data_IF_784135487542
#
_entry.id   IF_784135487542
#
_cell.length_a   1.000
_cell.length_b   1.000
_cell.length_c   1.000
_cell.angle_alpha   90.00
_cell.angle_beta   90.00
_cell.angle_gamma   90.00
#
_symmetry.space_group_name_H-M   'P 1'
#
loop_
_entity.id
_entity.type
_entity.pdbx_description
1 polymer ?
#
# COMPACT_ATOMS: atom_id res chain seq x y z
N UNK A 1 -1.69 -4.04 12.98
CA UNK A 1 -0.84 -5.17 12.34
C UNK A 1 -0.33 -3.88 11.22
N UNK A 2 0.14 -3.62 10.89
CA UNK A 2 0.05 -2.51 10.07
C UNK A 2 0.57 -3.20 8.18
N UNK A 3 -0.08 -2.22 7.43
CA UNK A 3 -0.13 -3.10 6.46
C UNK A 3 1.56 -2.69 5.47
N UNK A 4 1.79 -3.73 5.34
CA UNK A 4 3.32 -3.85 4.05
C UNK A 4 3.25 -3.13 2.46
N UNK A 5 3.69 -2.58 2.39
CA UNK A 5 4.59 -2.82 0.60
C UNK A 5 5.87 -3.20 0.46
N UNK A 6 5.97 -4.08 -0.48
CA UNK A 6 7.02 -4.33 -0.55
C UNK A 6 8.23 -3.47 -2.17
N UNK A 7 8.85 -3.14 -1.82
CA UNK A 7 9.67 -1.84 -3.22
C UNK A 7 10.38 -3.41 -3.67
N UNK A 8 10.11 -3.40 -5.16
CA UNK A 8 10.80 -3.91 -6.07
C UNK A 8 11.50 -3.66 -7.62
N UNK A 9 12.19 -4.30 -7.77
CA UNK A 9 12.21 -3.80 -9.22
C UNK A 9 14.22 -4.69 -9.42
N UNK A 10 14.19 -4.46 -10.79
CA UNK A 10 16.08 -4.56 -11.43
C UNK A 10 16.93 -3.97 -10.75
N UNK A 11 18.04 -4.58 -10.70
CA UNK A 11 19.50 -3.94 -10.18
C UNK A 11 19.33 -2.36 -11.17
N UNK A 12 20.13 -0.93 -10.49
CA UNK A 12 20.45 0.01 -11.05
C UNK A 12 19.07 1.11 -11.23
N UNK A 13 17.71 0.68 -11.02
CA UNK A 13 16.63 1.37 -11.20
C UNK A 13 15.76 2.08 -10.22
N UNK A 14 16.81 2.99 -9.81
CA UNK A 14 16.79 3.63 -8.11
C UNK A 14 16.20 3.23 -7.09
N UNK A 15 16.03 1.79 -7.09
CA UNK A 15 15.12 1.03 -5.66
C UNK A 15 16.31 1.85 -4.28
N UNK A 16 17.40 1.53 -4.23
CA UNK A 16 18.03 2.09 -3.02
C UNK A 16 17.79 3.53 -2.21
N UNK A 17 17.65 4.45 -3.77
CA UNK A 17 17.62 5.89 -3.16
C UNK A 17 16.37 6.06 -2.91
N UNK A 18 15.58 5.27 -3.34
CA UNK A 18 13.73 5.75 -3.02
C UNK A 18 13.83 5.10 -1.69
N UNK A 19 14.33 4.17 -1.28
CA UNK A 19 14.21 3.47 -0.37
C UNK A 19 14.65 4.28 0.89
N UNK A 20 15.80 4.60 0.83
CA UNK A 20 16.56 5.83 1.22
C UNK A 20 15.75 7.06 1.61
N UNK A 21 14.97 7.87 0.83
CA UNK A 21 14.32 8.95 0.39
C UNK A 21 12.76 8.65 1.92
N UNK A 22 12.54 7.45 1.33
CA UNK A 22 11.70 6.73 2.66
C UNK A 22 12.08 6.77 3.91
N UNK A 23 12.90 6.01 4.28
CA UNK A 23 13.58 5.61 5.79
C UNK A 23 13.96 7.21 6.60
N UNK A 24 14.62 8.08 5.55
CA UNK A 24 14.85 9.50 6.09
C UNK A 24 13.99 10.31 6.04
N UNK A 25 12.65 10.26 6.04
CA UNK A 25 11.70 10.70 6.16
C UNK A 25 11.01 10.17 7.29
N UNK A 26 11.08 8.63 7.16
CA UNK A 26 10.62 8.12 8.58
C UNK A 26 11.22 8.41 9.69
N UNK A 27 12.61 8.13 9.50
CA UNK A 27 13.34 9.03 11.11
C UNK A 27 12.84 10.17 11.23
N UNK A 28 12.85 10.78 9.92
CA UNK A 28 12.83 12.91 11.05
C UNK A 28 11.34 13.08 11.28
N UNK A 29 10.30 12.05 11.07
CA UNK A 29 9.53 11.55 11.55
C UNK A 29 8.89 11.38 12.87
N UNK A 30 9.63 10.23 12.82
CA UNK A 30 9.85 9.52 14.19
C UNK A 30 10.50 9.86 15.46
N UNK A 31 11.32 11.18 14.99
CA UNK A 31 11.88 12.39 15.76
C UNK A 31 10.85 12.99 16.55
N UNK A 32 9.65 13.50 15.64
CA UNK A 32 8.86 13.75 16.46
C UNK A 32 7.70 13.01 17.58
N UNK A 33 7.91 11.43 17.25
CA UNK A 33 7.07 10.23 17.70
C UNK A 33 7.87 9.28 18.28
N UNK A 34 7.44 8.97 19.76
CA UNK A 34 7.91 7.92 20.30
C UNK A 34 7.45 6.47 19.93
N UNK A 35 8.45 5.71 19.87
CA UNK A 35 7.92 3.97 19.44
C UNK A 35 8.37 4.26 17.86
N UNK A 36 8.83 4.51 17.02
CA UNK A 36 9.24 4.13 15.54
C UNK A 36 10.42 2.65 15.94
N UNK A 37 10.06 1.87 15.17
CA UNK A 37 11.59 1.21 15.24
C UNK A 37 12.42 1.10 14.25
N UNK A 38 13.20 0.99 13.93
CA UNK A 38 14.10 1.41 12.87
C UNK A 38 14.75 -0.20 12.44
N UNK A 39 14.03 -1.09 11.82
CA UNK A 39 14.28 -2.12 11.08
C UNK A 39 15.06 -2.35 9.67
N UNK A 40 16.32 -2.84 9.82
CA UNK A 40 17.14 -2.94 8.34
C UNK A 40 16.04 -2.96 6.95
N UNK A 41 16.23 -2.60 6.47
CA UNK A 41 15.27 -2.90 4.71
C UNK A 41 13.65 -2.43 5.38
N UNK A 42 13.29 -1.89 6.35
CA UNK A 42 12.02 -1.92 7.01
C UNK A 42 11.78 0.11 6.78
N UNK A 43 11.28 0.42 6.09
CA UNK A 43 10.54 1.65 6.63
C UNK A 43 9.06 2.36 6.59
N UNK A 44 8.84 2.76 8.07
CA UNK A 44 7.40 3.24 8.49
C UNK A 44 7.09 4.45 8.49
N UNK A 45 6.44 4.55 7.07
CA UNK A 45 6.55 6.02 6.98
C UNK A 45 4.75 6.78 7.46
N UNK A 46 4.51 7.67 8.00
CA UNK A 46 3.35 8.31 7.89
C UNK A 46 2.79 8.92 7.06
N UNK A 47 1.27 8.29 6.61
CA UNK A 47 0.53 8.40 5.47
C UNK A 47 -0.21 10.19 5.76
N UNK A 48 0.67 10.90 4.47
CA UNK A 48 0.17 12.54 4.42
C UNK A 48 -1.74 12.27 4.29
N UNK A 49 -2.38 13.54 5.33
CA UNK A 49 -3.57 13.58 4.93
C UNK A 49 -4.14 15.18 5.99
N UNK A 50 -4.29 15.92 5.21
CA UNK A 50 -3.95 17.28 5.75
C UNK A 50 -5.58 17.40 6.65
N UNK A 51 -6.63 16.74 6.66
CA UNK A 51 -7.79 16.51 7.21
C UNK A 51 -7.64 16.13 8.91
N UNK A 52 -5.89 15.64 9.24
CA UNK A 52 -5.78 15.63 10.40
C UNK A 52 -5.47 16.25 11.18
N UNK A 53 -4.63 17.33 10.04
CA UNK A 53 -4.44 18.61 10.92
C UNK A 53 -5.04 19.91 11.34
N UNK A 54 -6.62 19.10 10.31
CA UNK A 54 -7.56 20.89 10.65
C UNK A 54 -8.23 19.99 11.66
N UNK A 55 -8.66 18.45 11.83
CA UNK A 55 -9.74 18.34 12.45
C UNK A 55 -8.66 18.57 13.99
N UNK A 56 -7.21 18.47 14.73
CA UNK A 56 -6.74 18.85 15.59
C UNK A 56 -6.50 19.97 16.00
N UNK A 57 -5.98 20.96 14.86
CA UNK A 57 -6.71 22.43 15.12
C UNK A 57 -8.04 23.24 15.95
N UNK A 58 -9.24 22.36 14.98
CA UNK A 58 -10.66 23.29 15.32
C UNK A 58 -11.04 22.00 17.08
N UNK A 59 -10.37 21.24 17.40
CA UNK A 59 -10.28 20.79 18.74
C UNK A 59 -9.64 21.23 20.00
N UNK A 60 -8.69 21.77 19.18
CA UNK A 60 -7.59 22.07 20.43
C UNK A 60 -6.41 20.96 20.84
N UNK A 61 -5.90 19.57 19.75
CA UNK A 61 -5.51 18.75 20.42
C UNK A 61 -4.20 18.79 20.37
N UNK A 62 -3.33 18.77 21.77
CA UNK A 62 -1.99 19.04 21.74
C UNK A 62 -1.14 17.97 20.83
N UNK A 63 -1.61 16.55 20.59
CA UNK A 63 -0.52 15.35 19.61
C UNK A 63 -1.52 15.22 18.87
N UNK A 64 -0.61 15.08 17.55
CA UNK A 64 -1.31 14.90 16.09
C UNK A 64 -0.59 13.53 15.90
N UNK A 65 -1.44 12.49 15.94
CA UNK A 65 -1.19 11.12 15.19
C UNK A 65 -1.44 10.99 14.12
N UNK A 66 -0.72 10.21 12.89
CA UNK A 66 -0.63 10.06 11.73
C UNK A 66 -0.76 8.34 11.21
N UNK A 67 -1.41 8.51 10.77
CA UNK A 67 -1.45 6.51 10.25
C UNK A 67 -0.44 5.62 9.33
N UNK A 68 0.16 5.42 9.38
CA UNK A 68 1.16 4.82 9.30
C UNK A 68 1.06 3.11 8.09
N UNK A 69 2.00 3.57 7.03
CA UNK A 69 2.50 2.39 6.19
C UNK A 69 3.94 1.72 6.27
N UNK A 70 4.11 0.80 5.73
CA UNK A 70 5.27 0.08 6.16
C UNK A 70 5.94 -0.36 4.27
N UNK A 71 6.94 0.22 4.23
CA UNK A 71 7.97 -0.08 3.47
C UNK A 71 8.96 -1.11 3.32
N UNK A 72 8.84 -2.38 2.61
CA UNK A 72 9.80 -3.06 2.84
C UNK A 72 10.73 -3.17 1.67
N UNK A 73 11.93 -2.71 2.16
CA UNK A 73 13.36 -3.13 0.66
C UNK A 73 13.61 -4.28 0.29
N UNK A 74 12.36 -5.09 -1.00
CA UNK A 74 13.18 -6.64 -1.21
C UNK A 74 14.40 -6.27 -2.52
N UNK A 75 15.16 -7.36 -1.92
CA UNK A 75 16.37 -6.95 -2.74
C UNK A 75 15.74 -7.44 -4.49
N UNK A 76 16.41 -6.65 -5.07
CA UNK A 76 16.50 -7.09 -6.36
C UNK A 76 16.54 -8.38 -7.07
N UNK A 77 15.25 -8.43 -8.30
CA UNK A 77 15.69 -10.20 -8.90
C UNK A 77 16.27 -9.64 -9.60
N UNK A 78 16.59 -10.72 -10.24
CA UNK A 78 17.41 -11.31 -11.71
C UNK A 78 17.04 -12.22 -11.83
N UNK A 79 17.04 -12.56 -13.60
CA UNK A 79 16.28 -13.55 -14.42
C UNK A 79 16.89 -15.00 -13.34
N UNK A 80 15.69 -15.39 -13.89
CA UNK A 80 16.54 -17.45 -13.06
C UNK A 80 15.81 -17.30 -11.72
N UNK A 81 15.86 -16.20 -11.02
CA UNK A 81 15.29 -16.59 -9.62
C UNK A 81 14.14 -17.43 -9.06
N UNK A 82 13.33 -17.99 -9.75
CA UNK A 82 12.60 -18.72 -9.85
C UNK A 82 13.39 -20.34 -9.70
N UNK A 83 14.28 -20.36 -10.11
CA UNK A 83 15.09 -21.62 -10.18
C UNK A 83 16.63 -21.36 -9.59
N UNK A 84 16.29 -20.29 -9.19
CA UNK A 84 18.06 -20.61 -8.15
C UNK A 84 18.08 -20.69 -6.72
N UNK A 85 19.08 -21.29 -5.97
CA UNK A 85 19.36 -21.70 -4.90
C UNK A 85 20.16 -20.64 -4.47
N UNK A 86 19.16 -19.97 -2.95
CA UNK A 86 19.94 -18.89 -2.33
C UNK A 86 18.84 -17.30 -1.96
N UNK A 87 19.64 -16.35 -2.82
CA UNK A 87 19.00 -15.29 -2.88
C UNK A 87 17.65 -14.83 -4.00
N UNK A 88 17.26 -15.82 -4.30
CA UNK A 88 15.97 -15.94 -5.12
C UNK A 88 14.92 -16.24 -4.15
N UNK A 89 14.80 -17.32 -3.69
CA UNK A 89 14.02 -17.88 -2.58
C UNK A 89 13.79 -16.86 -1.37
N UNK A 90 15.05 -15.52 -1.39
CA UNK A 90 14.59 -15.30 0.12
C UNK A 90 13.77 -14.08 -0.67
N UNK A 91 14.06 -13.45 -2.02
CA UNK A 91 13.40 -12.21 -2.61
C UNK A 91 12.19 -12.86 -2.90
N UNK A 92 11.52 -14.39 -3.30
CA UNK A 92 10.28 -14.77 -3.28
C UNK A 92 9.56 -14.61 -1.92
N UNK A 93 10.49 -15.28 -0.76
CA UNK A 93 9.88 -15.32 0.54
C UNK A 93 9.74 -13.72 1.23
N UNK A 94 10.35 -13.02 1.28
CA UNK A 94 10.04 -11.25 1.24
C UNK A 94 8.71 -10.73 0.70
N UNK A 95 8.50 -11.17 -0.81
CA UNK A 95 7.37 -10.79 -1.21
C UNK A 95 5.92 -11.63 -0.95
N UNK A 96 6.18 -13.04 -0.59
CA UNK A 96 4.97 -13.38 0.00
C UNK A 96 4.46 -12.59 1.43
N UNK A 97 5.23 -12.10 2.51
CA UNK A 97 5.12 -11.57 3.67
C UNK A 97 4.74 -9.99 3.30
N UNK A 98 4.65 -9.11 2.16
CA UNK A 98 3.96 -7.74 1.97
C UNK A 98 2.74 -8.22 1.20
N UNK A 99 1.51 -6.83 1.53
CA UNK A 99 0.31 -6.75 1.32
C UNK A 99 -0.08 -6.69 -0.20
N UNK A 100 1.04 -5.54 -0.72
CA UNK A 100 1.29 -5.13 -2.35
C UNK A 100 2.66 -4.77 -2.68
N UNK A 101 2.72 -4.58 -3.99
CA UNK A 101 4.39 -4.58 -4.45
C UNK A 101 3.99 -3.15 -4.78
N UNK A 102 5.14 -2.41 -4.55
CA UNK A 102 5.64 -1.44 -5.47
C UNK A 102 6.64 -1.23 -6.34
N UNK A 103 6.73 -1.52 -7.89
CA UNK A 103 7.57 -2.37 -8.88
C UNK A 103 8.15 -0.61 -9.21
N UNK A 104 9.36 -0.51 -9.01
CA UNK A 104 10.44 0.51 -9.69
C UNK A 104 10.81 0.02 -10.67
N UNK A 105 10.64 1.03 -11.82
CA UNK A 105 11.19 0.84 -13.40
C UNK A 105 11.41 2.37 -13.44
N UNK A 106 12.83 1.89 -14.15
CA UNK A 106 13.89 3.06 -14.53
C UNK A 106 13.23 3.73 -16.10
N UNK A 107 12.71 5.13 -15.95
CA UNK A 107 12.27 5.69 -16.74
C UNK A 107 13.04 6.64 -17.02
N UNK A 108 14.12 6.61 -17.19
CA UNK A 108 15.45 8.06 -17.60
C UNK A 108 16.57 7.08 -18.13
N UNK A 109 17.47 8.09 -18.71
CA UNK A 109 18.22 7.56 -19.61
C UNK A 109 20.02 8.47 -18.90
N UNK A 110 20.74 7.44 -18.22
CA UNK A 110 21.95 7.91 -18.10
C UNK A 110 22.73 6.71 -18.37
N UNK A 111 24.03 7.33 -19.11
CA UNK A 111 25.05 7.13 -19.78
C UNK A 111 26.15 6.09 -18.34
N UNK A 112 26.51 6.90 -17.45
CA UNK A 112 27.31 6.10 -16.16
C UNK A 112 26.26 5.10 -15.51
N UNK A 113 25.37 5.42 -15.87
CA UNK A 113 24.49 3.72 -15.03
C UNK A 113 23.95 2.67 -15.77
N UNK A 114 24.67 1.43 -16.05
CA UNK A 114 24.45 0.39 -16.73
C UNK A 114 23.08 -0.09 -16.52
N UNK A 115 22.29 -0.55 -17.64
CA UNK A 115 21.03 -1.33 -17.26
C UNK A 115 21.33 -2.83 -17.80
N UNK A 116 21.10 -3.66 -16.54
CA UNK A 116 21.02 -4.75 -16.78
C UNK A 116 20.80 -6.20 -17.88
N UNK A 117 19.64 -5.12 -19.02
CA UNK A 117 19.07 -5.51 -19.65
C UNK A 117 20.22 -5.08 -21.12
N UNK A 118 20.74 -3.99 -20.67
CA UNK A 118 21.67 -3.16 -21.68
C UNK A 118 21.01 -2.35 -22.63
N UNK A 119 19.54 -2.32 -22.29
CA UNK A 119 18.38 -0.89 -23.19
C UNK A 119 17.55 -0.93 -22.24
N UNK A 120 17.15 0.43 -22.15
CA UNK A 120 15.85 0.92 -21.11
C UNK A 120 14.59 0.67 -21.86
N UNK A 121 13.93 -0.77 -20.97
CA UNK A 121 12.27 -0.31 -21.73
C UNK A 121 11.78 -1.15 -20.40
N UNK A 122 11.15 -0.09 -19.85
CA UNK A 122 10.49 -0.66 -18.39
C UNK A 122 9.45 -1.28 -18.42
N UNK A 123 9.00 -1.54 -19.87
CA UNK A 123 7.53 -2.53 -19.69
C UNK A 123 8.21 -4.08 -19.81
N UNK A 124 9.45 -3.97 -20.31
CA UNK A 124 10.14 -5.66 -20.80
C UNK A 124 10.59 -5.76 -19.47
N UNK A 125 11.14 -4.90 -18.51
CA UNK A 125 11.47 -5.10 -16.81
C UNK A 125 10.47 -5.32 -16.07
N UNK A 126 9.42 -4.81 -16.59
CA UNK A 126 8.07 -4.85 -15.74
C UNK A 126 7.82 -6.55 -15.76
N UNK A 127 7.34 -7.18 -17.32
CA UNK A 127 7.09 -8.04 -17.60
C UNK A 127 8.09 -9.76 -17.72
N UNK A 128 9.51 -9.20 -17.28
CA UNK A 128 10.83 -10.18 -16.86
C UNK A 128 10.27 -10.56 -15.44
N UNK A 129 10.03 -9.43 -14.82
CA UNK A 129 9.83 -9.34 -12.95
C UNK A 129 8.12 -10.36 -12.54
N UNK A 130 7.31 -10.01 -13.36
CA UNK A 130 6.06 -10.62 -13.26
C UNK A 130 6.27 -12.49 -13.87
N UNK A 131 7.06 -12.32 -14.94
CA UNK A 131 7.12 -13.59 -15.15
C UNK A 131 7.62 -14.87 -14.39
N UNK A 132 8.53 -14.32 -13.45
CA UNK A 132 9.31 -15.00 -12.83
C UNK A 132 8.67 -15.50 -11.24
N UNK A 133 7.78 -14.58 -11.12
CA UNK A 133 7.31 -14.40 -10.10
C UNK A 133 5.63 -15.28 -10.59
N UNK A 134 5.13 -15.41 -11.48
CA UNK A 134 4.18 -15.98 -12.33
C UNK A 134 4.54 -18.19 -12.09
N UNK A 135 5.75 -17.79 -12.42
CA UNK A 135 6.93 -18.92 -12.33
C UNK A 135 6.83 -19.99 -11.18
N UNK A 136 7.05 -18.77 -10.39
CA UNK A 136 7.19 -19.53 -8.84
C UNK A 136 6.04 -19.68 -8.02
N UNK A 137 5.16 -18.69 -8.69
CA UNK A 137 4.03 -19.17 -8.04
C UNK A 137 2.52 -20.65 -8.68
N UNK A 138 2.99 -20.68 -9.81
CA UNK A 138 2.72 -21.88 -10.74
C UNK A 138 3.55 -23.15 -9.66
N UNK A 139 4.84 -22.87 -9.79
CA UNK A 139 5.16 -24.08 -9.24
C UNK A 139 4.78 -24.67 -7.68
N UNK A 140 4.37 -23.47 -7.05
CA UNK A 140 4.09 -23.95 -6.04
C UNK A 140 2.61 -24.32 -5.79
N UNK A 141 1.57 -23.93 -6.78
CA UNK A 141 -0.20 -24.40 -7.28
C UNK A 141 0.03 -25.94 -7.30
N UNK A 142 0.97 -26.33 -8.44
CA UNK A 142 1.42 -27.40 -8.71
C UNK A 142 1.36 -28.52 -7.97
N UNK A 143 2.45 -28.11 -7.06
CA UNK A 143 3.07 -28.59 -5.82
C UNK A 143 1.59 -28.96 -4.93
N UNK A 144 0.71 -28.14 -4.69
CA UNK A 144 -0.75 -28.55 -3.81
C UNK A 144 -1.63 -29.35 -4.62
N UNK A 145 -1.88 -29.76 -6.47
CA UNK A 145 -2.89 -30.04 -6.93
C UNK A 145 -2.98 -31.64 -6.42
N UNK A 146 -2.41 -32.15 -6.42
CA UNK A 146 -2.57 -33.91 -6.28
C UNK A 146 -2.77 -34.39 -5.17
N UNK A 147 -2.39 -33.70 -3.69
CA UNK A 147 -2.85 -33.64 -2.73
C UNK A 147 -4.45 -33.58 -2.25
N UNK A 148 -4.71 -32.27 -3.07
CA UNK A 148 -5.84 -32.11 -3.06
C UNK A 148 -7.21 -33.17 -3.65
N UNK A 149 -6.81 -33.00 -4.67
CA UNK A 149 -7.46 -34.08 -5.99
C UNK A 149 -7.92 -35.38 -5.33
N UNK A 150 -6.80 -36.42 -4.66
CA UNK A 150 -7.08 -37.11 -3.55
C UNK A 150 -8.18 -36.59 -2.29
N UNK A 151 -8.31 -35.70 -1.63
CA UNK A 151 -8.77 -35.28 -0.78
C UNK A 151 -10.56 -34.76 -1.51
N UNK A 152 -10.51 -34.45 -2.39
CA UNK A 152 -12.01 -33.96 -3.10
C UNK A 152 -12.53 -35.23 -3.47
N UNK A 153 -11.83 -35.99 -4.28
CA UNK A 153 -12.30 -37.67 -4.61
C UNK A 153 -12.75 -38.19 -3.51
N UNK A 154 -12.54 -38.17 -2.31
CA UNK A 154 -12.54 -38.51 -1.20
C UNK A 154 -13.51 -37.99 -0.26
N UNK A 155 -14.50 -37.13 -1.02
CA UNK A 155 -15.29 -36.35 -0.81
C UNK A 155 -15.55 -35.23 0.19
N UNK A 156 -14.07 -35.38 0.79
CA UNK A 156 -13.93 -33.44 1.20
C UNK A 156 -14.36 -32.12 0.46
N UNK A 157 -15.40 -31.65 1.03
CA UNK A 157 -15.71 -30.14 0.32
C UNK A 157 -14.85 -29.52 0.60
N UNK A 158 -13.96 -29.08 1.67
CA UNK A 158 -13.18 -27.92 1.75
C UNK A 158 -12.31 -28.50 0.43
N UNK A 159 -11.58 -29.46 0.42
CA UNK A 159 -10.90 -29.99 -0.83
C UNK A 159 -11.24 -29.67 -1.98
N UNK A 160 -12.60 -29.71 -2.38
CA UNK A 160 -13.14 -29.63 -3.55
C UNK A 160 -12.95 -27.81 -3.96
N UNK A 161 -13.43 -27.22 -3.19
CA UNK A 161 -13.71 -26.00 -3.53
C UNK A 161 -12.44 -25.04 -2.92
N UNK A 162 -11.30 -25.05 -2.47
CA UNK A 162 -9.49 -25.21 -2.25
C UNK A 162 -9.29 -25.55 -4.11
N UNK A 163 -8.94 -26.94 -4.00
CA UNK A 163 -8.97 -27.32 -5.53
C UNK A 163 -9.61 -26.27 -6.93
N UNK A 164 -10.92 -25.83 -6.47
CA UNK A 164 -11.66 -25.21 -7.69
C UNK A 164 -10.61 -23.69 -7.89
N UNK A 165 -10.32 -23.18 -6.75
CA UNK A 165 -9.43 -22.17 -6.49
C UNK A 165 -8.57 -21.74 -7.47
N UNK A 166 -7.60 -23.14 -6.73
CA UNK A 166 -6.43 -23.06 -7.48
C UNK A 166 -6.33 -23.51 -8.85
N UNK A 167 -6.96 -24.01 -9.28
CA UNK A 167 -7.68 -24.17 -10.93
C UNK A 167 -7.44 -22.93 -11.59
N UNK A 168 -8.22 -22.03 -11.24
CA UNK A 168 -8.32 -20.51 -11.35
C UNK A 168 -7.39 -20.12 -11.85
N UNK A 169 -6.12 -20.10 -10.75
CA UNK A 169 -5.26 -19.36 -10.77
C UNK A 169 -4.11 -19.94 -11.32
N UNK A 170 -4.59 -20.94 -11.78
CA UNK A 170 -3.29 -21.95 -12.54
C UNK A 170 -3.33 -21.98 -14.08
N UNK A 171 -4.94 -21.73 -14.47
CA UNK A 171 -5.12 -21.79 -15.95
C UNK A 171 -4.78 -19.91 -16.19
N UNK A 172 -4.69 -19.14 -15.14
CA UNK A 172 -4.21 -17.70 -15.34
C UNK A 172 -2.88 -17.92 -15.71
N UNK A 173 -2.46 -18.11 -14.96
CA UNK A 173 -0.43 -18.60 -14.87
C UNK A 173 -0.22 -19.00 -16.17
N UNK A 174 -0.58 -19.96 -16.58
CA UNK A 174 -0.19 -21.24 -17.76
C UNK A 174 -0.57 -19.90 -18.89
N UNK A 175 -1.71 -19.27 -19.04
CA UNK A 175 -1.84 -18.39 -19.81
C UNK A 175 -0.98 -17.05 -20.09
N UNK A 176 -0.01 -16.96 -18.93
CA UNK A 176 0.99 -15.55 -18.54
C UNK A 176 -0.15 -14.46 -18.21
N UNK A 177 -0.73 -14.74 -17.36
CA UNK A 177 -1.34 -13.73 -16.77
C UNK A 177 -1.31 -13.74 -15.19
N UNK A 178 -1.62 -13.01 -14.59
CA UNK A 178 -1.14 -13.08 -13.31
C UNK A 178 -2.23 -13.19 -12.32
N UNK A 179 -2.47 -14.10 -11.23
CA UNK A 179 -3.71 -14.88 -10.36
C UNK A 179 -4.42 -13.48 -10.00
N UNK A 180 -3.93 -11.97 -10.06
CA UNK A 180 -4.85 -11.15 -9.94
C UNK A 180 -5.81 -10.51 -10.53
N UNK A 181 -5.90 -11.55 -11.78
CA UNK A 181 -6.95 -11.10 -13.24
C UNK A 181 -8.19 -11.96 -12.62
N UNK A 182 -8.10 -13.08 -11.81
CA UNK A 182 -8.77 -14.23 -11.91
C UNK A 182 -10.40 -13.63 -10.92
N UNK A 183 -11.16 -14.02 -11.89
CA UNK A 183 -12.62 -13.68 -11.52
C UNK A 183 -13.74 -14.27 -10.46
N UNK A 184 -13.31 -13.56 -9.54
CA UNK A 184 -14.07 -14.01 -8.23
C UNK A 184 -15.23 -13.61 -7.29
N UNK A 185 -15.67 -14.55 -7.50
CA UNK A 185 -16.70 -14.35 -6.25
C UNK A 185 -16.55 -13.45 -5.04
N UNK A 186 -17.40 -12.66 -4.55
CA UNK A 186 -17.23 -11.49 -3.15
C UNK A 186 -16.65 -12.79 -2.26
N UNK A 187 -17.30 -14.13 -2.14
CA UNK A 187 -17.13 -15.30 -0.88
C UNK A 187 -15.61 -16.01 -1.27
N UNK A 188 -15.08 -15.71 -2.03
CA UNK A 188 -14.20 -16.28 -2.84
C UNK A 188 -12.78 -15.28 -2.50
N UNK A 189 -13.19 -14.48 -2.25
CA UNK A 189 -11.80 -13.73 -2.23
C UNK A 189 -11.39 -13.83 -0.87
N UNK A 190 -11.50 -13.78 0.01
CA UNK A 190 -10.65 -14.38 1.02
C UNK A 190 -10.05 -15.56 1.32
N UNK A 191 -10.79 -17.15 0.97
CA UNK A 191 -10.12 -18.25 0.56
C UNK A 191 -8.94 -18.39 -0.46
N UNK A 192 -9.88 -17.16 -2.10
CA UNK A 192 -8.27 -17.07 -2.52
C UNK A 192 -7.40 -16.40 -2.38
N UNK A 193 -6.81 -15.44 -1.24
CA UNK A 193 -5.65 -14.49 -1.12
C UNK A 193 -4.94 -15.77 0.44
N UNK A 194 -5.92 -16.27 0.68
CA UNK A 194 -5.12 -17.55 1.22
C UNK A 194 -4.32 -18.48 0.87
N UNK A 195 -4.28 -18.43 -0.65
CA UNK A 195 -3.23 -19.31 -1.19
C UNK A 195 -1.98 -18.35 -1.33
N UNK A 196 -1.64 -17.44 -0.73
CA UNK A 196 -0.81 -16.84 -0.95
C UNK A 196 0.41 -16.66 -2.08
N UNK A 197 -0.27 -16.29 -2.95
CA UNK A 197 0.20 -15.80 -4.69
C UNK A 197 0.63 -15.06 -4.65
N UNK A 198 1.94 -14.48 -4.85
CA UNK A 198 2.58 -13.38 -4.87
C UNK A 198 2.00 -12.30 -6.33
N UNK A 199 1.72 -13.12 -7.39
CA UNK A 199 1.02 -12.32 -8.48
C UNK A 199 -0.37 -12.20 -8.00
N UNK A 200 -1.05 -12.57 -6.95
CA UNK A 200 -2.64 -11.97 -6.54
C UNK A 200 -2.77 -10.67 -6.32
N UNK A 201 -1.28 -10.30 -5.72
CA UNK A 201 -1.55 -9.28 -4.86
C UNK A 201 -1.14 -8.05 -6.04
N UNK A 202 -1.70 -6.75 -5.24
CA UNK A 202 -2.14 -5.48 -5.78
C UNK A 202 -0.49 -5.16 -6.44
N UNK A 203 -0.08 -4.32 -7.40
CA UNK A 203 1.06 -3.76 -7.89
C UNK A 203 0.63 -2.59 -8.38
N UNK A 204 1.68 -1.53 -7.86
CA UNK A 204 1.77 -0.15 -8.29
C UNK A 204 3.22 -0.04 -8.81
N UNK A 205 3.04 0.54 -10.00
CA UNK A 205 4.40 0.82 -10.91
C UNK A 205 4.65 2.26 -10.44
N UNK A 206 6.29 2.14 -10.27
CA UNK A 206 7.17 3.41 -9.92
C UNK A 206 7.80 4.05 -11.08
N UNK A 207 6.97 4.95 -11.96
CA UNK A 207 8.19 5.72 -13.09
C UNK A 207 9.50 6.31 -12.78
N UNK A 208 10.40 5.86 -12.13
CA UNK A 208 11.36 6.82 -11.79
C UNK A 208 12.18 7.42 -12.93
N UNK A 209 11.90 8.37 -13.09
CA UNK A 209 12.46 9.45 -14.04
C UNK A 209 13.49 10.77 -13.41
N UNK A 210 14.28 11.22 -14.68
CA UNK A 210 15.39 12.29 -14.71
C UNK A 210 13.98 14.12 -13.81
N UNK A 211 15.40 14.43 -12.95
CA UNK A 211 14.21 15.70 -12.38
C UNK A 211 13.63 16.24 -13.32
N UNK A 212 14.12 16.43 -14.70
CA UNK A 212 13.07 17.45 -15.20
C UNK A 212 12.20 16.38 -15.69
N UNK A 213 11.61 15.53 -15.41
CA UNK A 213 10.32 15.11 -15.69
C UNK A 213 9.64 14.68 -14.70
N UNK A 214 9.93 15.24 -13.51
CA UNK A 214 8.89 14.51 -12.16
C UNK A 214 8.14 15.39 -12.07
N UNK A 215 7.85 15.83 -12.46
CA UNK A 215 6.19 16.93 -12.51
C UNK A 215 5.43 16.47 -13.53
N UNK A 216 5.69 15.68 -14.50
CA UNK A 216 4.93 15.47 -15.80
C UNK A 216 5.03 14.03 -16.57
N UNK A 217 6.43 13.45 -16.39
CA UNK A 217 6.40 12.21 -16.81
C UNK A 217 7.17 12.72 -17.99
N UNK A 218 7.55 11.76 -18.65
CA UNK A 218 8.34 11.59 -20.06
C UNK A 218 7.59 10.59 -20.87
N UNK A 219 8.37 10.72 -22.11
CA UNK A 219 7.73 9.49 -23.12
C UNK A 219 8.06 7.49 -22.29
N UNK A 220 8.80 7.60 -21.93
CA UNK A 220 9.35 6.65 -21.08
C UNK A 220 8.20 5.94 -20.21
N UNK A 221 8.26 7.20 -19.11
CA UNK A 221 7.13 6.50 -18.47
C UNK A 221 5.31 6.62 -18.95
N UNK A 222 5.09 7.08 -19.77
CA UNK A 222 3.89 7.11 -20.40
C UNK A 222 3.80 5.91 -21.23
N UNK A 223 4.72 5.26 -21.74
CA UNK A 223 4.32 3.23 -21.69
C UNK A 223 4.03 2.96 -21.05
N UNK A 224 4.60 2.65 -19.45
CA UNK A 224 4.23 2.34 -18.14
C UNK A 224 2.88 2.87 -17.70
N UNK A 225 2.26 3.78 -17.95
CA UNK A 225 1.34 4.07 -17.69
C UNK A 225 0.14 3.42 -17.82
N UNK A 226 0.32 3.35 -19.58
CA UNK A 226 -0.32 2.83 -20.69
C UNK A 226 -0.66 1.59 -20.49
N UNK A 227 0.66 0.91 -19.75
CA UNK A 227 0.37 -0.64 -19.78
C UNK A 227 -0.12 -0.77 -18.35
N UNK A 228 -0.33 -0.13 -17.39
CA UNK A 228 -0.47 -0.40 -16.04
C UNK A 228 -2.32 0.20 -16.03
N UNK A 229 -2.46 0.57 -16.94
CA UNK A 229 -4.02 1.11 -17.35
C UNK A 229 -4.65 0.12 -17.70
N UNK A 230 -3.83 -0.70 -18.92
CA UNK A 230 -4.15 -1.97 -19.45
C UNK A 230 -4.57 -3.18 -18.28
N UNK A 231 -3.62 -3.03 -17.79
CA UNK A 231 -4.13 -4.07 -16.60
C UNK A 231 -4.78 -3.66 -15.29
N UNK A 232 -5.34 -2.76 -15.31
CA UNK A 232 -6.35 -2.19 -14.24
C UNK A 232 -5.33 -2.09 -13.50
N UNK A 233 -4.06 -1.73 -13.24
CA UNK A 233 -2.94 -1.38 -12.08
C UNK A 233 -3.26 0.30 -12.10
N UNK A 234 -2.28 0.51 -11.04
CA UNK A 234 -1.16 1.99 -11.08
C UNK A 234 -0.33 2.54 -11.74
N UNK A 235 -0.20 3.68 -11.63
CA UNK A 235 1.11 4.23 -11.53
C UNK A 235 1.46 5.09 -11.02
N UNK A 236 2.62 5.72 -11.07
CA UNK A 236 3.27 7.26 -10.19
C UNK A 236 4.41 7.28 -10.93
N UNK A 237 4.86 8.53 -10.96
CA UNK A 237 5.73 9.15 -11.81
C UNK A 237 6.69 9.89 -10.45
N UNK A 238 7.90 9.42 -10.48
CA UNK A 238 8.71 10.42 -9.25
C UNK A 238 9.94 9.80 -9.73
N UNK A 239 11.05 11.36 -9.30
CA UNK A 239 12.19 11.12 -9.28
C UNK A 239 13.00 10.81 -7.87
N UNK A 240 13.06 9.75 -7.90
CA UNK A 240 14.01 9.41 -6.75
C UNK A 240 15.21 10.04 -6.11
N UNK A 241 15.97 10.66 -6.70
CA UNK A 241 16.76 11.67 -6.48
C UNK A 241 16.28 12.91 -5.85
N UNK A 242 15.23 13.78 -6.26
CA UNK A 242 14.79 15.01 -5.91
C UNK A 242 13.98 14.47 -4.34
N UNK A 243 13.67 13.35 -4.57
CA UNK A 243 13.15 13.11 -2.94
C UNK A 243 14.43 12.52 -2.09
N UNK A 244 15.05 12.61 -2.73
CA UNK A 244 16.60 12.18 -1.81
C UNK A 244 17.10 13.39 -0.91
N UNK A 245 16.79 14.35 -2.14
CA UNK A 245 17.40 15.89 -1.63
C UNK A 245 16.35 16.60 -0.81
N UNK A 246 14.74 16.22 -0.77
CA UNK A 246 13.91 16.87 -0.40
C UNK A 246 14.33 15.88 0.97
N UNK A 247 14.17 14.76 1.15
CA UNK A 247 14.38 14.02 2.63
C UNK A 247 15.40 14.81 3.28
N UNK A 248 16.44 15.08 2.56
CA UNK A 248 18.02 15.81 3.82
C UNK A 248 17.54 17.57 3.68
N UNK A 249 17.04 17.92 3.12
CA UNK A 249 16.37 19.36 2.89
C UNK A 249 15.19 20.30 4.61
N UNK A 250 16.10 21.41 5.07
CA UNK A 250 15.19 21.70 5.68
C UNK A 250 13.97 21.98 5.59
N UNK A 251 13.19 21.64 6.66
CA UNK A 251 11.39 21.57 6.04
C UNK A 251 11.13 23.10 5.69
N UNK A 252 12.05 24.37 6.42
CA UNK A 252 11.59 25.81 5.84
C UNK A 252 12.03 25.89 4.29
N UNK A 253 13.01 25.11 3.61
CA UNK A 253 13.29 25.30 2.04
C UNK A 253 12.23 24.49 0.85
N UNK A 254 11.94 23.37 1.36
CA UNK A 254 11.17 22.50 0.68
C UNK A 254 10.01 22.58 -0.09
N UNK A 255 9.55 24.17 0.46
CA UNK A 255 8.18 24.76 -0.22
C UNK A 255 8.50 25.08 -1.44
N UNK A 256 9.54 26.15 -1.45
CA UNK A 256 10.48 27.21 -2.52
C UNK A 256 11.10 26.04 -3.71
N UNK A 257 11.63 24.81 -2.88
CA UNK A 257 12.19 23.89 -3.76
C UNK A 257 11.15 22.47 -4.85
N UNK A 258 9.90 22.43 -4.49
CA UNK A 258 9.14 22.06 -4.79
C UNK A 258 8.37 23.00 -6.10
N UNK A 259 8.17 23.85 -5.90
CA UNK A 259 7.64 25.35 -6.54
C UNK A 259 8.60 25.14 -7.86
N UNK A 260 9.77 25.56 -7.24
CA UNK A 260 10.83 25.41 -8.46
C UNK A 260 10.93 24.69 -9.63
N UNK A 261 10.98 23.87 -9.39
CA UNK A 261 10.36 22.22 -9.84
C UNK A 261 8.87 22.02 -10.39
N UNK A 262 8.09 23.12 -10.24
CA UNK A 262 6.23 22.69 -10.85
C UNK A 262 5.89 21.75 -9.92
N UNK A 263 6.29 21.45 -9.05
CA UNK A 263 6.00 20.25 -8.11
C UNK A 263 4.72 20.80 -6.77
N UNK A 264 3.64 20.32 -6.26
CA UNK A 264 2.90 20.78 -5.25
C UNK A 264 3.43 20.25 -4.39
N UNK A 265 3.81 18.96 -4.61
CA UNK A 265 4.23 17.77 -3.16
C UNK A 265 4.99 16.99 -3.62
N UNK A 266 5.91 16.41 -2.75
CA UNK A 266 6.86 15.31 -2.84
C UNK A 266 6.49 13.90 -3.70
N UNK A 267 6.69 13.84 -4.14
CA UNK A 267 6.56 12.47 -4.95
C UNK A 267 6.10 10.95 -4.08
N UNK A 268 7.13 11.42 -3.00
CA UNK A 268 7.00 10.16 -1.76
C UNK A 268 5.32 10.24 -1.59
N UNK A 269 5.06 11.70 -1.12
CA UNK A 269 3.44 11.66 -0.64
C UNK A 269 2.31 10.92 -1.69
N UNK A 270 2.60 11.16 -3.06
CA UNK A 270 1.90 10.80 -4.06
C UNK A 270 1.90 9.00 -4.31
N UNK A 271 2.82 8.93 -3.96
CA UNK A 271 3.50 7.02 -3.89
C UNK A 271 2.77 6.35 -2.40
N UNK A 272 2.38 7.47 -1.74
CA UNK A 272 2.20 6.50 -0.23
C UNK A 272 0.45 6.63 -0.54
N UNK A 273 -0.15 7.77 -0.58
CA UNK A 273 -1.48 7.79 -1.25
C UNK A 273 -2.11 6.67 -2.20
N UNK A 274 -1.40 6.74 -3.38
CA UNK A 274 -1.54 5.73 -4.14
C UNK A 274 -1.61 4.26 -3.54
N UNK A 275 -0.30 3.87 -2.91
CA UNK A 275 -0.17 2.47 -2.14
C UNK A 275 -1.28 2.19 -1.01
N UNK A 276 -1.71 3.31 -0.45
CA UNK A 276 -2.80 2.86 0.44
C UNK A 276 -3.85 3.06 0.26
N UNK A 277 -4.18 3.51 -1.22
CA UNK A 277 -5.59 3.23 -1.96
C UNK A 277 -5.55 1.74 -2.68
N UNK A 278 -4.41 1.38 -3.11
CA UNK A 278 -4.66 0.48 -3.96
C UNK A 278 -4.31 -1.12 -2.81
N UNK A 279 -4.23 -1.01 -1.59
CA UNK A 279 -4.42 -1.86 -0.55
C UNK A 279 -6.06 -1.76 -0.33
N UNK A 280 -7.02 -1.02 -0.97
CA UNK A 280 -8.43 -0.79 -0.44
C UNK A 280 -8.75 0.05 0.96
N UNK A 281 -7.69 0.62 1.90
CA UNK A 281 -7.31 1.44 2.72
C UNK A 281 -8.34 2.38 3.08
N UNK A 282 -9.01 2.69 3.78
CA UNK A 282 -9.07 3.96 4.44
C UNK A 282 -9.13 4.49 5.77
N UNK A 283 -9.33 5.73 5.77
CA UNK A 283 -8.78 6.44 6.92
C UNK A 283 -9.54 6.95 7.68
N UNK A 284 -10.15 6.76 9.43
CA UNK A 284 -10.95 7.75 9.97
C UNK A 284 -10.53 8.17 11.44
N UNK A 285 -11.20 9.02 12.16
CA UNK A 285 -10.44 9.69 12.88
C UNK A 285 -10.74 9.48 14.64
N UNK A 286 -10.42 9.30 15.16
CA UNK A 286 -10.11 9.85 16.57
C UNK A 286 -10.18 11.35 16.91
N UNK A 287 -10.79 12.36 17.32
CA UNK A 287 -10.21 13.73 18.12
C UNK A 287 -11.03 13.71 19.70
N UNK A 288 -10.15 14.60 20.18
CA UNK A 288 -10.22 15.40 21.24
C UNK A 288 -8.87 15.69 21.78
N UNK A 289 -9.20 16.56 22.92
CA UNK A 289 -8.49 17.70 23.32
C UNK A 289 -7.05 17.32 24.07
N UNK A 290 -6.30 15.90 24.01
CA UNK A 290 -5.32 15.25 24.15
C UNK A 290 -4.71 14.99 22.75
N UNK A 291 -5.15 14.30 22.27
CA UNK A 291 -4.56 13.83 20.44
C UNK A 291 -5.99 13.84 19.75
N UNK A 292 -5.55 13.96 18.40
CA UNK A 292 -6.35 13.92 17.44
C UNK A 292 -5.24 12.25 16.49
N UNK A 293 -6.19 11.68 15.92
CA UNK A 293 -5.82 10.18 15.47
C UNK A 293 -6.38 10.11 14.41
N UNK A 294 -5.54 9.32 13.40
CA UNK A 294 -6.06 8.40 12.06
C UNK A 294 -5.62 7.36 12.52
N UNK A 295 -6.55 6.77 11.57
CA UNK A 295 -6.58 4.77 11.65
C UNK A 295 -6.99 4.51 10.34
N UNK A 296 -6.08 3.37 10.81
CA UNK A 296 -6.38 2.81 9.47
C UNK A 296 -7.69 1.86 9.29
N UNK A 297 -7.94 1.19 8.42
CA UNK A 297 -9.38 0.54 8.02
C UNK A 297 -9.31 0.05 6.42
N UNK A 298 -9.77 -1.00 6.41
CA UNK A 298 -9.74 -1.87 4.86
C UNK A 298 -11.29 -1.10 4.75
N UNK A 299 -11.50 -1.08 3.31
CA UNK A 299 -12.93 -0.65 3.05
C UNK A 299 -13.33 -1.79 2.60
N UNK A 300 -14.90 -1.02 3.44
CA UNK A 300 -16.15 -2.18 3.61
C UNK A 300 -16.14 -2.37 5.18
N UNK A 301 -15.22 -2.05 5.93
CA UNK A 301 -15.07 -2.63 7.37
C UNK A 301 -16.29 -1.86 8.39
N UNK A 302 -16.72 -2.33 9.19
CA UNK A 302 -17.80 -2.18 9.89
C UNK A 302 -17.44 -1.50 11.30
N UNK A 303 -18.28 -1.14 11.91
CA UNK A 303 -17.75 0.01 13.38
C UNK A 303 -17.38 -0.94 14.93
N UNK A 304 -17.48 -2.05 14.65
CA UNK A 304 -17.03 -2.93 15.54
C UNK A 304 -15.26 -3.07 14.65
N UNK A 305 -14.91 -3.81 14.16
CA UNK A 305 -14.07 -3.53 12.96
C UNK A 305 -13.07 -2.75 13.17
N UNK A 306 -13.69 -1.12 13.29
CA UNK A 306 -13.06 -0.07 13.13
C UNK A 306 -12.57 0.49 14.52
N UNK A 307 -13.30 -0.15 15.77
CA UNK A 307 -13.06 -0.20 16.85
C UNK A 307 -11.66 -1.28 17.30
N UNK A 308 -12.24 -2.15 16.82
CA UNK A 308 -10.75 -2.90 17.01
C UNK A 308 -9.58 -2.83 16.70
N UNK A 309 -9.72 -1.81 15.47
CA UNK A 309 -7.95 -1.42 15.27
C UNK A 309 -7.58 -0.53 16.77
N UNK A 310 -8.26 0.08 17.45
CA UNK A 310 -8.19 1.06 18.48
C UNK A 310 -7.31 0.09 19.60
N UNK A 311 -8.37 -0.82 19.71
CA UNK A 311 -7.92 -2.05 20.71
C UNK A 311 -8.87 -3.24 20.47
N UNK A 312 -8.87 -4.66 21.27
CA UNK A 312 -9.39 -5.73 20.73
C UNK A 312 -10.88 -5.76 22.04
N UNK A 313 -10.94 -4.91 22.88
CA UNK A 313 -11.74 -4.93 23.83
C UNK A 313 -13.14 -3.99 23.24
N UNK A 314 -12.46 -3.09 22.43
CA UNK A 314 -13.83 -2.15 21.90
C UNK A 314 -14.59 -2.47 20.86
N UNK A 315 -13.61 -3.70 20.24
CA UNK A 315 -14.10 -4.46 19.10
C UNK A 315 -15.45 -5.51 19.74
N UNK A 316 -15.45 -5.81 21.21
CA UNK A 316 -15.93 -7.55 21.72
C UNK A 316 -17.04 -6.69 22.69
N UNK A 317 -16.99 -5.24 23.15
CA UNK A 317 -17.49 -5.03 23.73
C UNK A 317 -18.03 -3.27 23.10
N UNK A 318 -18.41 -3.39 22.11
CA UNK A 318 -18.93 -2.58 21.19
C UNK A 318 -20.84 -2.50 21.37
N UNK A 319 -20.48 -0.85 21.44
CA UNK A 319 -22.25 -0.98 21.51
C UNK A 319 -22.47 -0.02 20.36
N UNK A 320 -22.03 1.28 19.88
CA UNK A 320 -22.16 2.01 19.12
C UNK A 320 -20.81 2.91 18.72
N UNK A 321 -21.24 3.51 17.60
CA UNK A 321 -19.99 5.08 17.57
C UNK A 321 -21.31 6.51 17.31
N UNK A 322 -20.17 6.94 18.26
CA UNK A 322 -20.92 8.43 17.44
C UNK A 322 -20.03 8.64 16.25
N UNK A 323 -20.41 9.58 15.41
CA UNK A 323 -19.89 9.53 14.08
C UNK A 323 -20.36 10.79 13.34
N UNK A 324 -19.59 11.75 12.76
CA UNK A 324 -19.67 13.00 12.23
C UNK A 324 -18.76 12.82 11.24
N UNK A 325 -19.23 12.73 9.66
CA UNK A 325 -18.37 13.30 8.19
C UNK A 325 -17.34 14.56 8.40
N UNK A 326 -15.96 14.33 7.99
CA UNK A 326 -15.33 15.12 8.16
C UNK A 326 -15.60 16.06 7.19
N UNK A 327 -16.30 16.49 6.43
CA UNK A 327 -16.87 17.85 5.98
C UNK A 327 -17.97 18.79 7.26
N UNK A 328 -18.18 17.82 7.37
CA UNK A 328 -19.72 18.00 8.89
C UNK A 328 -18.90 18.65 10.03
N UNK A 329 -18.03 17.73 9.83
CA UNK A 329 -17.07 18.17 11.45
C UNK A 329 -16.30 19.58 11.26
N UNK A 330 -16.02 20.28 9.82
CA UNK A 330 -15.37 21.10 9.59
C UNK A 330 -16.22 22.55 9.78
N UNK A 331 -17.32 22.02 8.83
CA UNK A 331 -18.38 23.47 8.72
C UNK A 331 -19.10 23.59 10.42
N UNK A 332 -19.46 22.28 10.89
CA UNK A 332 -20.03 22.79 12.92
C UNK A 332 -18.95 23.02 13.78
N UNK A 333 -17.36 23.88 12.89
CA UNK A 333 -16.49 24.48 13.83
C UNK A 333 -16.30 23.05 15.47
N UNK A 334 -16.06 21.56 14.56
CA UNK A 334 -16.30 20.58 15.65
C UNK A 334 -17.66 20.03 16.53
N UNK A 335 -17.68 19.36 16.87
CA UNK A 335 -18.70 18.16 17.50
C UNK A 335 -19.54 19.06 17.68
N UNK A 336 -19.87 20.02 18.26
CA UNK A 336 -20.93 20.94 19.03
C UNK A 336 -21.73 21.35 17.78
N UNK A 337 -21.05 22.21 16.83
CA UNK A 337 -21.83 22.82 16.04
C UNK A 337 -22.62 21.62 15.04
N UNK A 338 -21.75 20.41 14.69
CA UNK A 338 -22.19 19.58 13.85
C UNK A 338 -23.82 18.75 14.14
N UNK A 339 -23.60 19.07 16.17
CA UNK A 339 -24.85 18.64 16.67
C UNK A 339 -25.72 19.26 16.43
N UNK A 340 -25.95 20.11 16.30
CA UNK A 340 -26.33 21.66 16.23
C UNK A 340 -27.23 21.20 14.52
N UNK A 341 -26.55 21.01 13.74
CA UNK A 341 -26.64 21.27 12.38
C UNK A 341 -27.69 19.85 12.15
N UNK A 342 -27.52 18.93 12.95
CA UNK A 342 -28.10 17.51 13.21
C UNK A 342 -27.17 16.79 12.36
N UNK A 343 -26.28 16.62 11.97
CA UNK A 343 -24.53 15.61 11.28
C UNK A 343 -24.19 14.75 12.24
N UNK A 344 -24.80 15.10 13.80
CA UNK A 344 -24.02 13.65 14.44
C UNK A 344 -24.94 12.96 14.68
N UNK A 345 -24.30 11.77 14.27
CA UNK A 345 -25.11 10.34 13.85
C UNK A 345 -25.10 9.37 14.91
N UNK A 346 -25.74 7.92 15.60
CA UNK A 346 -25.44 7.11 16.04
C UNK A 346 -25.65 5.88 15.82
N UNK A 347 -24.20 5.36 15.17
CA UNK A 347 -23.78 4.47 14.20
C UNK A 347 -24.15 2.92 14.91
N UNK A 348 -24.69 1.82 14.66
CA UNK A 348 -24.61 0.47 15.32
C UNK A 348 -23.87 -0.26 14.23
N UNK A 349 -23.99 -1.57 14.58
CA UNK A 349 -22.97 -2.72 14.09
C UNK A 349 -22.61 -2.88 12.96
N UNK A 350 -23.84 -1.98 12.25
CA UNK A 350 -23.67 -3.06 10.43
C UNK A 350 -23.41 -1.71 9.81
N UNK A 351 -22.95 -0.70 10.61
CA UNK A 351 -22.89 0.62 9.96
C UNK A 351 -20.78 0.01 9.32
N UNK A 352 -21.14 0.76 7.78
CA UNK A 352 -19.93 0.68 7.19
C UNK A 352 -19.44 1.70 7.39
N UNK A 353 -17.45 1.46 7.49
CA UNK A 353 -17.26 3.05 8.07
C UNK A 353 -16.56 3.68 6.40
N UNK A 354 -16.84 5.06 6.58
CA UNK A 354 -16.70 5.97 5.52
C UNK A 354 -15.68 6.72 5.71
N UNK A 355 -14.60 6.89 4.21
CA UNK A 355 -13.16 7.83 4.59
C UNK A 355 -13.91 9.49 5.09
N UNK A 356 -12.80 9.41 6.15
CA UNK A 356 -12.88 10.85 6.76
C UNK A 356 -13.86 11.19 8.03
N UNK A 357 -14.73 9.74 8.26
CA UNK A 357 -15.73 9.75 9.57
C UNK A 357 -14.56 9.96 10.90
N UNK A 358 -15.36 10.99 11.70
CA UNK A 358 -14.72 11.17 12.82
C UNK A 358 -15.42 10.52 14.21
N UNK A 359 -15.21 9.53 14.53
CA UNK A 359 -15.62 8.76 15.42
C UNK A 359 -15.29 8.88 16.85
N UNK A 360 -16.58 8.58 17.80
CA UNK A 360 -15.56 8.00 19.07
C UNK A 360 -17.16 6.73 19.55
N UNK A 361 -15.89 5.78 19.48
CA UNK A 361 -16.56 4.63 19.95
C UNK A 361 -17.12 4.36 21.75
N UNK A 362 -18.72 3.81 21.66
CA UNK A 362 -18.77 3.67 22.83
C UNK A 362 -19.07 1.88 23.05
N UNK A 363 -18.50 1.58 24.04
CA UNK A 363 -18.26 -0.03 24.36
C UNK A 363 -18.34 -0.41 26.01
N UNK A 364 -18.62 -1.57 26.41
CA UNK A 364 -18.40 -2.13 27.70
C UNK A 364 -17.14 -2.91 27.42
N UNK A 365 -16.97 -2.90 28.46
CA UNK A 365 -15.68 -3.51 29.59
C UNK A 365 -16.46 -4.65 30.27
#
# INVERSE_FOLDING_TARGET
MGFKCGIVGLPNVGKSTLFNALTQTAAAQAANYPFCTIEPNVGDVAVPDPRLETLAAIAGSQEIIPTRITFVDIAGLVRGASKGEGLGNQFLANIREVDAVAHVLRCFEDDDITHVEGKIDPVSDAETVETELMLADLESLEKRIKPLEKKANSGEKEAREALALIMKAVTLLREGKPARRADLAPEERGPYSQLGLMTAKPVLYVCNVEEASAATGNAISAKVEAMAKAEGARSVVISAKIEEEIAQMPAADRADFLESLGLEEPGLNRLIRTGYELLGLLTFFTVGPKEARAWTVTKGSKGPQAAGVIHTDFEQGYIRAETIAYPDYVAGNGEAGAREAGKFRLEGKDYVVADGDVMHFRFNN
#
